data_IF_809855699823
#
_entry.id   IF_809855699823
#
_cell.length_a   1.000
_cell.length_b   1.000
_cell.length_c   1.000
_cell.angle_alpha   90.00
_cell.angle_beta   90.00
_cell.angle_gamma   90.00
#
_symmetry.space_group_name_H-M   'P 1'
#
loop_
_entity.id
_entity.type
_entity.pdbx_description
1 polymer ?
#
# COMPACT_ATOMS: atom_id res chain seq x y z
N UNK A 1 23.43 41.67 36.95
CA UNK A 1 23.21 39.85 36.94
C UNK A 1 22.51 39.90 36.31
N UNK A 2 21.79 39.63 34.72
CA UNK A 2 20.44 39.87 34.28
C UNK A 2 19.77 38.38 34.32
N UNK A 3 18.61 38.35 34.89
CA UNK A 3 18.08 37.10 34.31
C UNK A 3 17.84 36.76 33.04
N UNK A 4 18.16 35.94 32.15
CA UNK A 4 17.13 35.45 30.97
C UNK A 4 16.29 33.86 31.48
N UNK A 5 15.04 33.87 31.85
CA UNK A 5 14.25 33.15 31.95
C UNK A 5 14.15 32.65 30.63
N UNK A 6 14.55 31.47 29.91
CA UNK A 6 14.48 30.38 28.69
C UNK A 6 12.65 30.26 28.99
N UNK A 7 11.58 30.94 28.50
CA UNK A 7 10.67 30.25 28.19
C UNK A 7 10.75 28.59 27.29
N UNK A 8 11.13 27.45 27.48
CA UNK A 8 11.01 26.87 26.68
C UNK A 8 9.19 26.57 26.40
N UNK A 9 8.60 27.01 25.07
CA UNK A 9 7.68 26.41 24.63
C UNK A 9 8.23 24.51 24.43
N UNK A 10 7.65 23.75 24.87
CA UNK A 10 7.84 22.51 24.23
C UNK A 10 6.17 22.58 23.63
N UNK A 11 6.37 22.45 22.12
CA UNK A 11 5.82 21.90 21.28
C UNK A 11 5.75 20.40 21.06
N UNK A 12 4.81 20.37 22.06
CA UNK A 12 4.71 18.84 22.05
C UNK A 12 3.87 18.58 20.08
N UNK A 13 4.36 17.85 19.79
CA UNK A 13 3.93 17.50 18.55
C UNK A 13 2.90 16.47 18.78
N UNK A 14 1.82 16.49 18.78
CA UNK A 14 0.96 15.95 18.81
C UNK A 14 0.77 15.38 17.38
N UNK A 15 1.66 14.83 16.53
CA UNK A 15 1.66 14.11 15.65
C UNK A 15 0.55 12.68 15.90
N UNK A 16 -0.80 13.01 15.56
CA UNK A 16 -1.97 12.04 15.36
C UNK A 16 -1.84 11.65 14.37
N UNK A 17 -1.72 10.17 14.30
CA UNK A 17 -1.29 9.91 12.68
C UNK A 17 -3.02 8.79 12.35
N UNK A 18 -4.14 9.63 12.12
CA UNK A 18 -5.20 9.41 12.44
C UNK A 18 -6.20 10.49 11.15
N UNK A 19 -7.35 10.20 10.62
CA UNK A 19 -8.36 10.86 10.00
C UNK A 19 -8.77 11.95 10.47
N UNK A 20 -8.59 13.23 11.12
CA UNK A 20 -10.21 13.89 11.79
C UNK A 20 -11.08 14.02 11.81
N UNK A 21 -11.91 13.31 10.58
CA UNK A 21 -13.15 13.08 10.07
C UNK A 21 -13.69 12.04 9.87
N UNK A 22 -12.65 10.91 10.23
CA UNK A 22 -12.99 9.33 10.96
C UNK A 22 -12.77 8.62 12.37
N UNK A 23 -11.95 9.40 12.95
CA UNK A 23 -11.68 9.06 14.43
C UNK A 23 -12.65 9.26 15.24
N UNK A 24 -13.88 9.83 15.59
CA UNK A 24 -14.37 9.52 16.19
C UNK A 24 -15.77 8.44 15.52
N UNK A 25 -15.88 8.08 14.53
CA UNK A 25 -16.46 6.91 13.87
C UNK A 25 -15.27 5.37 14.40
N UNK A 26 -14.37 5.62 14.07
CA UNK A 26 -13.52 4.17 14.62
C UNK A 26 -13.11 4.23 16.04
N UNK A 27 -13.10 5.05 16.82
CA UNK A 27 -12.94 4.54 18.22
C UNK A 27 -13.77 3.50 19.07
N UNK A 28 -13.42 2.18 19.48
CA UNK A 28 -14.75 1.44 20.28
C UNK A 28 -15.33 2.43 21.17
N UNK A 29 -16.86 2.49 21.61
CA UNK A 29 -17.52 2.99 22.02
C UNK A 29 -17.79 2.01 23.32
N UNK A 30 -18.09 2.76 24.56
CA UNK A 30 -18.53 1.62 25.91
C UNK A 30 -19.75 0.97 25.20
N UNK A 31 -19.50 0.17 26.28
CA UNK A 31 -20.88 -1.17 26.28
C UNK A 31 -22.43 -0.40 26.49
N UNK A 32 -23.45 -0.60 25.40
CA UNK A 32 -24.47 -0.33 25.49
C UNK A 32 -24.54 0.56 24.77
N UNK A 33 -23.67 1.22 24.00
CA UNK A 33 -23.78 2.55 23.48
C UNK A 33 -23.57 1.87 21.93
N UNK A 34 -24.39 2.51 20.69
CA UNK A 34 -23.74 2.22 19.33
C UNK A 34 -22.38 2.22 18.94
N UNK A 35 -21.70 1.50 18.33
CA UNK A 35 -20.78 1.61 17.46
C UNK A 35 -20.45 2.63 16.27
N UNK A 36 -21.81 2.74 15.76
CA UNK A 36 -22.01 4.05 14.41
C UNK A 36 -21.76 5.47 15.29
N UNK A 37 -22.00 5.79 16.81
CA UNK A 37 -21.59 6.95 17.01
C UNK A 37 -20.58 7.62 16.43
N UNK A 38 -20.70 8.77 15.97
CA UNK A 38 -19.30 9.67 15.05
C UNK A 38 -19.74 9.02 14.17
N UNK A 39 -19.94 7.97 13.24
CA UNK A 39 -20.17 7.78 11.74
C UNK A 39 -20.85 8.49 11.17
N UNK A 40 -20.64 9.03 9.84
CA UNK A 40 -21.38 9.43 8.99
C UNK A 40 -22.61 8.61 8.84
N UNK A 41 -23.64 9.95 8.13
CA UNK A 41 -24.82 8.76 7.91
C UNK A 41 -25.01 7.91 7.11
N UNK A 42 -25.92 7.04 7.79
CA UNK A 42 -25.98 5.47 6.78
C UNK A 42 -24.74 4.54 6.88
N UNK A 43 -23.93 4.79 7.36
CA UNK A 43 -22.24 3.79 7.66
C UNK A 43 -23.13 2.48 8.44
N UNK A 44 -22.76 1.61 7.81
CA UNK A 44 -22.65 -0.10 7.87
C UNK A 44 -21.85 -0.81 8.73
N UNK A 45 -22.74 -1.18 9.63
CA UNK A 45 -21.43 -1.82 10.99
C UNK A 45 -21.20 -3.32 10.87
N UNK A 46 -20.23 -4.07 10.53
CA UNK A 46 -19.56 -5.38 10.14
C UNK A 46 -18.72 -5.62 11.53
N UNK A 47 -19.64 -6.59 12.09
CA UNK A 47 -18.77 -7.55 12.71
C UNK A 47 -18.85 -8.75 12.98
N UNK A 48 -17.99 -9.39 13.29
CA UNK A 48 -18.56 -11.40 13.28
C UNK A 48 -18.38 -11.96 14.59
N UNK A 49 -18.87 -10.74 15.64
CA UNK A 49 -19.09 -11.31 17.51
C UNK A 49 -20.13 -10.10 17.56
N UNK A 50 -20.61 -8.91 17.34
CA UNK A 50 -21.06 -8.32 17.94
C UNK A 50 -22.51 -8.21 17.25
N UNK A 51 -23.75 -8.64 18.11
CA UNK A 51 -24.86 -8.92 17.57
C UNK A 51 -25.86 -7.99 16.87
N UNK A 52 -25.18 -6.73 17.48
CA UNK A 52 -25.63 -5.20 16.45
C UNK A 52 -25.57 -5.03 15.23
N UNK A 53 -24.21 -5.53 14.94
CA UNK A 53 -24.17 -5.55 13.51
C UNK A 53 -24.78 -5.78 12.24
N UNK A 54 -25.09 -5.19 11.17
CA UNK A 54 -25.44 -5.66 10.28
C UNK A 54 -25.19 -7.23 9.21
N UNK A 55 -24.06 -6.88 9.32
CA UNK A 55 -23.22 -7.91 8.35
C UNK A 55 -21.59 -8.74 9.56
N UNK A 56 -21.83 -10.08 9.83
CA UNK A 56 -20.36 -10.45 9.92
C UNK A 56 -19.48 -10.86 8.88
N UNK A 57 -19.75 -10.56 7.87
CA UNK A 57 -18.57 -10.27 6.79
C UNK A 57 -18.39 -9.42 6.17
N UNK A 58 -17.35 -8.64 5.74
CA UNK A 58 -17.12 -7.51 5.23
C UNK A 58 -17.63 -7.50 3.79
N UNK A 59 -17.31 -9.03 3.25
CA UNK A 59 -17.44 -9.25 1.34
C UNK A 59 -19.30 -8.52 1.36
N UNK A 60 -20.03 -9.60 2.24
CA UNK A 60 -21.52 -9.40 3.02
C UNK A 60 -22.21 -7.51 2.49
N UNK A 61 -21.34 -7.22 3.32
CA UNK A 61 -21.77 -5.80 3.58
C UNK A 61 -21.42 -4.85 2.11
N UNK A 62 -20.23 -5.12 1.92
CA UNK A 62 -19.59 -5.05 0.23
C UNK A 62 -20.68 -4.72 -0.83
N UNK A 63 -20.81 -5.81 -0.83
CA UNK A 63 -22.22 -6.99 -1.88
C UNK A 63 -23.77 -6.24 -1.34
N UNK A 64 -23.85 -5.53 -0.49
CA UNK A 64 -25.33 -5.12 0.12
C UNK A 64 -25.04 -3.38 -0.47
N UNK A 65 -24.31 -2.56 -0.66
CA UNK A 65 -23.57 -1.64 -0.85
C UNK A 65 -24.59 -0.82 -2.23
N UNK A 66 -25.66 -0.52 -1.84
CA UNK A 66 -26.36 0.48 -3.21
C UNK A 66 -25.34 0.56 -4.27
N UNK A 67 -25.74 0.29 -5.52
CA UNK A 67 -25.15 0.65 -7.04
C UNK A 67 -24.68 2.06 -6.65
N UNK A 68 -25.50 3.51 -6.33
CA UNK A 68 -24.92 4.76 -6.14
C UNK A 68 -24.84 5.06 -4.95
N UNK A 69 -24.34 6.12 -4.95
CA UNK A 69 -24.00 6.91 -3.89
C UNK A 69 -22.56 6.65 -2.95
N UNK A 70 -22.08 7.40 -2.22
CA UNK A 70 -20.75 7.22 -1.46
C UNK A 70 -21.62 6.01 -0.13
N UNK A 71 -20.64 5.36 0.03
CA UNK A 71 -21.00 4.41 0.95
C UNK A 71 -19.85 4.39 2.08
N UNK A 72 -20.23 3.86 3.30
CA UNK A 72 -19.01 3.54 4.37
C UNK A 72 -19.46 2.28 5.09
N UNK A 73 -18.69 2.17 4.98
CA UNK A 73 -18.45 0.66 6.51
C UNK A 73 -18.00 0.99 7.25
N UNK A 74 -17.89 0.43 8.76
CA UNK A 74 -17.43 0.79 10.14
C UNK A 74 -17.01 -1.04 10.21
N UNK A 75 -15.49 -1.39 10.36
CA UNK A 75 -15.21 -3.01 10.21
C UNK A 75 -14.62 -3.21 12.20
N UNK A 76 -15.25 -3.99 12.62
CA UNK A 76 -15.43 -4.40 14.49
C UNK A 76 -13.93 -4.92 14.08
N UNK A 77 -13.48 -4.78 15.70
CA UNK A 77 -12.44 -5.75 15.81
C UNK A 77 -12.56 -7.51 15.20
N UNK A 78 -11.74 -7.96 14.36
CA UNK A 78 -11.91 -9.60 14.45
C UNK A 78 -10.75 -9.68 13.47
N UNK A 79 -11.28 -11.06 12.98
CA UNK A 79 -10.41 -11.87 11.79
C UNK A 79 -11.42 -12.16 10.92
N UNK A 80 -11.15 -11.69 9.42
CA UNK A 80 -12.07 -11.64 8.66
C UNK A 80 -11.22 -12.93 7.78
N UNK A 81 -11.99 -13.89 7.74
CA UNK A 81 -11.09 -14.83 6.86
C UNK A 81 -11.76 -14.90 5.53
N UNK A 82 -11.42 -14.02 4.38
CA UNK A 82 -12.19 -13.81 3.29
C UNK A 82 -11.44 -12.84 2.14
N UNK A 83 -12.63 -13.15 0.87
CA UNK A 83 -11.70 -12.24 -0.17
C UNK A 83 -12.58 -11.32 -0.43
N UNK A 84 -12.08 -9.97 -0.13
CA UNK A 84 -13.30 -8.81 -0.12
C UNK A 84 -12.93 -8.18 -1.75
N UNK A 85 -13.99 -8.14 -2.75
CA UNK A 85 -14.19 -7.83 -4.12
C UNK A 85 -15.16 -6.47 -4.02
N UNK A 86 -14.85 -5.29 -4.12
CA UNK A 86 -15.17 -3.77 -4.57
C UNK A 86 -14.96 -3.39 -5.98
N UNK A 87 -16.14 -3.91 -6.80
CA UNK A 87 -16.75 -3.55 -8.09
C UNK A 87 -17.43 -2.57 -8.61
N UNK A 88 -17.90 -2.01 -7.04
CA UNK A 88 -18.82 -0.71 -7.36
C UNK A 88 -17.66 0.41 -8.07
N UNK A 89 -18.17 1.36 -8.69
CA UNK A 89 -17.79 2.86 -9.67
C UNK A 89 -17.65 3.89 -8.00
N UNK A 90 -19.17 3.69 -7.87
CA UNK A 90 -18.96 5.07 -6.54
C UNK A 90 -18.33 4.88 -5.28
N UNK A 91 -18.10 5.94 -4.39
CA UNK A 91 -16.98 5.84 -3.83
C UNK A 91 -17.57 4.78 -2.77
N UNK A 92 -16.30 4.08 -2.06
CA UNK A 92 -16.50 3.58 -0.92
C UNK A 92 -15.45 3.55 0.18
N UNK A 93 -15.50 3.90 1.65
CA UNK A 93 -15.02 4.28 2.53
C UNK A 93 -14.93 2.62 3.58
N UNK A 94 -13.69 2.19 3.58
CA UNK A 94 -13.67 1.22 4.75
C UNK A 94 -12.97 1.60 6.14
N UNK A 95 -13.45 1.62 7.33
CA UNK A 95 -13.27 2.22 8.58
C UNK A 95 -12.90 0.84 9.86
N UNK A 96 -11.62 0.71 9.62
CA UNK A 96 -11.20 -0.55 11.14
C UNK A 96 -11.61 0.41 12.62
N UNK A 97 -11.85 -0.34 13.17
CA UNK A 97 -12.50 -0.21 14.60
C UNK A 97 -10.52 -0.31 15.61
N UNK A 98 -10.39 0.80 16.27
CA UNK A 98 -9.71 1.23 17.03
C UNK A 98 -9.93 1.19 18.99
N UNK A 99 -8.88 1.46 19.58
CA UNK A 99 -9.36 1.29 20.63
C UNK A 99 -8.76 3.05 21.30
N UNK A 100 -9.31 3.63 22.27
CA UNK A 100 -8.52 4.82 22.82
C UNK A 100 -7.04 5.05 22.86
N UNK A 101 -6.46 3.18 23.49
CA UNK A 101 -4.94 3.00 24.11
C UNK A 101 -4.14 3.18 22.60
N UNK A 102 -4.86 2.44 22.01
CA UNK A 102 -4.32 2.14 20.45
C UNK A 102 -4.20 3.45 19.67
N UNK A 103 -5.63 4.31 19.21
CA UNK A 103 -5.55 5.33 18.40
C UNK A 103 -4.27 6.38 18.98
N UNK A 104 -4.33 6.47 20.11
CA UNK A 104 -3.60 7.98 20.56
C UNK A 104 -2.04 7.10 21.26
N UNK A 105 -1.63 6.07 21.05
CA UNK A 105 -0.43 5.81 21.38
C UNK A 105 0.75 6.51 20.46
N UNK A 106 1.43 7.29 21.14
CA UNK A 106 2.32 7.65 20.57
C UNK A 106 4.07 7.09 19.98
N UNK A 107 3.63 5.78 20.47
CA UNK A 107 4.78 5.04 19.78
C UNK A 107 4.20 3.80 19.01
N UNK A 108 2.52 3.70 18.56
CA UNK A 108 1.97 2.83 17.73
C UNK A 108 1.96 3.09 16.39
N UNK A 109 1.91 2.19 15.51
CA UNK A 109 1.87 2.44 14.40
C UNK A 109 0.89 1.45 13.92
N UNK A 110 0.37 1.16 12.80
CA UNK A 110 -0.26 0.18 11.84
C UNK A 110 -0.42 -0.98 12.48
N UNK A 111 0.54 -1.86 12.35
CA UNK A 111 0.34 -3.05 13.45
C UNK A 111 0.11 -3.03 14.90
N UNK A 112 0.23 -1.95 15.42
CA UNK A 112 -0.13 -1.99 17.00
C UNK A 112 -1.46 -1.34 16.74
N UNK A 113 -1.65 -0.58 16.04
CA UNK A 113 -3.14 -0.06 15.99
C UNK A 113 -4.51 -0.51 15.45
N UNK A 114 -4.09 -1.60 14.72
CA UNK A 114 -5.41 -1.86 14.00
C UNK A 114 -6.05 -2.98 14.54
N UNK A 115 -7.35 -3.12 14.81
CA UNK A 115 -8.04 -4.30 15.25
C UNK A 115 -9.16 -5.23 13.90
N UNK A 116 -9.26 -4.63 13.17
CA UNK A 116 -9.71 -5.15 11.94
C UNK A 116 -8.82 -6.10 11.36
N UNK A 117 -8.54 -7.10 11.10
CA UNK A 117 -8.11 -7.88 9.92
C UNK A 117 -8.65 -9.19 9.23
N UNK A 118 -8.36 -8.26 7.37
CA UNK A 118 -9.06 -9.24 6.84
C UNK A 118 -7.74 -10.24 6.36
N UNK A 119 -8.37 -11.32 5.74
CA UNK A 119 -6.96 -12.08 5.68
C UNK A 119 -7.84 -13.26 4.70
N UNK A 120 -6.99 -13.56 3.57
CA UNK A 120 -6.88 -15.48 2.76
C UNK A 120 -5.65 -15.84 2.86
N UNK A 121 -5.71 -17.00 2.60
CA UNK A 121 -4.40 -17.92 2.50
C UNK A 121 -4.48 -18.75 1.23
N UNK A 122 -5.27 -18.16 0.14
CA UNK A 122 -4.99 -18.65 -1.63
C UNK A 122 -3.52 -18.01 -1.96
N UNK A 123 -3.07 -18.74 -2.43
CA UNK A 123 -1.83 -18.58 -3.50
C UNK A 123 -1.88 -19.37 -4.65
N UNK A 124 -1.22 -18.88 -6.05
CA UNK A 124 -1.07 -19.19 -7.37
C UNK A 124 -0.97 -20.32 -7.25
N UNK A 125 -1.66 -21.58 -7.85
CA UNK A 125 -1.09 -22.57 -8.33
C UNK A 125 -1.40 -22.91 -9.96
N UNK A 126 -0.92 -23.25 -10.78
CA UNK A 126 -0.97 -23.30 -12.10
C UNK A 126 -2.07 -23.53 -12.67
N UNK A 127 -2.53 -22.77 -13.58
CA UNK A 127 -3.81 -22.36 -14.50
C UNK A 127 -4.42 -21.59 -13.64
N UNK A 128 -4.39 -20.82 -12.56
CA UNK A 128 -4.87 -19.80 -11.79
C UNK A 128 -4.16 -18.76 -12.45
N UNK A 129 -4.76 -16.99 -12.92
CA UNK A 129 -4.35 -15.93 -12.88
C UNK A 129 -3.72 -15.47 -11.20
N UNK A 130 -2.80 -14.74 -10.85
CA UNK A 130 -2.58 -14.05 -9.67
C UNK A 130 -3.49 -13.34 -8.95
N UNK A 131 -4.35 -12.71 -9.51
CA UNK A 131 -5.36 -11.68 -9.33
C UNK A 131 -6.80 -12.68 -8.05
N UNK A 132 -6.70 -13.96 -8.60
CA UNK A 132 -7.50 -14.98 -8.02
C UNK A 132 -7.05 -15.42 -6.58
N UNK A 133 -5.57 -15.01 -6.14
CA UNK A 133 -4.93 -14.89 -5.02
C UNK A 133 -5.07 -13.90 -3.71
N UNK A 134 -5.92 -12.68 -4.09
CA UNK A 134 -5.76 -11.30 -3.70
C UNK A 134 -7.09 -11.72 -2.38
N UNK A 135 -6.24 -11.18 -1.54
CA UNK A 135 -7.31 -10.38 -0.59
C UNK A 135 -8.39 -9.37 -0.79
N UNK A 136 -7.72 -8.29 -1.11
CA UNK A 136 -8.33 -7.03 -1.47
C UNK A 136 -8.24 -6.48 -2.69
N UNK A 137 -9.67 -6.89 -4.06
CA UNK A 137 -9.81 -6.92 -4.83
C UNK A 137 -10.07 -5.58 -5.25
N UNK A 138 -9.95 -4.43 -5.72
CA UNK A 138 -10.77 -2.83 -6.01
C UNK A 138 -10.64 -2.90 -7.62
N UNK A 139 -11.45 -3.05 -8.19
CA UNK A 139 -11.73 -3.46 -9.68
C UNK A 139 -13.06 -3.82 -10.37
N UNK A 140 -13.27 -2.67 -11.68
CA UNK A 140 -14.79 -2.84 -12.15
C UNK A 140 -15.21 -4.24 -12.40
N UNK A 141 -14.32 -5.32 -12.73
CA UNK A 141 -14.65 -6.65 -12.63
C UNK A 141 -13.79 -7.63 -12.51
N UNK A 142 -14.16 -8.92 -12.89
CA UNK A 142 -13.00 -10.12 -12.35
C UNK A 142 -12.21 -10.38 -13.73
N UNK A 143 -12.81 -9.61 -14.79
CA UNK A 143 -11.28 -9.31 -16.20
C UNK A 143 -10.86 -8.29 -16.13
N UNK A 144 -11.41 -7.34 -15.23
CA UNK A 144 -10.78 -6.18 -14.80
C UNK A 144 -9.18 -6.09 -13.93
N UNK A 145 -9.41 -7.34 -12.83
CA UNK A 145 -8.14 -7.37 -12.38
C UNK A 145 -7.25 -8.30 -12.53
N UNK A 146 -7.20 -9.06 -13.52
CA UNK A 146 -6.27 -10.03 -14.73
C UNK A 146 -5.10 -9.34 -14.85
N UNK A 147 -3.96 -10.28 -13.97
CA UNK A 147 -2.89 -9.78 -14.33
C UNK A 147 -2.31 -9.82 -15.60
N UNK A 148 -2.52 -10.90 -16.17
CA UNK A 148 -2.21 -11.21 -17.23
C UNK A 148 -0.46 -11.40 -17.73
N UNK A 149 -0.16 -12.34 -18.69
CA UNK A 149 1.74 -12.61 -18.92
C UNK A 149 1.96 -11.72 -19.92
N UNK A 150 3.32 -11.80 -19.86
CA UNK A 150 4.05 -10.61 -20.58
C UNK A 150 4.17 -9.57 -20.84
N UNK A 151 4.70 -8.39 -21.66
CA UNK A 151 4.80 -7.24 -21.41
C UNK A 151 3.54 -5.88 -21.55
N UNK A 152 2.33 -6.66 -21.60
CA UNK A 152 0.85 -5.92 -22.13
C UNK A 152 0.28 -6.35 -20.92
N UNK A 153 0.33 -7.51 -20.38
CA UNK A 153 -0.25 -8.24 -19.15
C UNK A 153 -1.75 -8.77 -19.52
N UNK A 154 -2.83 -8.71 -19.14
CA UNK A 154 -4.43 -8.74 -19.62
C UNK A 154 -4.29 -7.62 -20.81
N UNK A 155 -5.87 -8.19 -21.52
CA UNK A 155 -6.12 -6.82 -22.34
C UNK A 155 -6.76 -5.52 -22.08
N UNK A 156 -7.22 -4.82 -22.89
CA UNK A 156 -7.77 -3.41 -22.03
C UNK A 156 -9.32 -3.71 -22.13
N UNK A 157 -9.51 -3.11 -21.04
CA UNK A 157 -10.50 -2.15 -20.17
C UNK A 157 -11.33 -1.67 -20.63
N UNK A 158 -12.78 -1.64 -21.31
CA UNK A 158 -13.42 -0.39 -20.95
C UNK A 158 -14.36 0.33 -20.10
N UNK A 159 -14.11 -0.53 -18.78
CA UNK A 159 -14.42 -0.48 -17.89
C UNK A 159 -13.78 0.46 -16.56
N UNK A 160 -13.99 1.26 -15.85
CA UNK A 160 -13.47 2.00 -14.75
C UNK A 160 -14.29 1.59 -13.16
N UNK A 161 -13.81 1.13 -12.48
CA UNK A 161 -13.86 0.35 -11.06
C UNK A 161 -14.42 1.57 -10.46
N UNK A 162 -13.96 1.29 -8.88
CA UNK A 162 -14.10 2.53 -8.04
C UNK A 162 -13.21 3.62 -8.17
N UNK A 163 -13.79 4.82 -8.35
CA UNK A 163 -13.18 6.00 -8.49
C UNK A 163 -12.79 6.72 -7.32
N UNK A 164 -13.07 6.66 -6.26
CA UNK A 164 -12.50 6.76 -4.62
C UNK A 164 -12.75 6.03 -3.46
N UNK A 165 -11.78 4.63 -3.78
CA UNK A 165 -12.02 4.02 -2.55
C UNK A 165 -11.00 4.42 -1.56
N UNK A 166 -11.06 4.15 -0.30
CA UNK A 166 -10.56 4.63 0.96
C UNK A 166 -10.71 3.41 1.80
N UNK A 167 -9.48 3.07 2.21
CA UNK A 167 -9.34 2.23 3.62
C UNK A 167 -8.49 2.51 4.91
N UNK A 168 -8.97 2.74 5.87
CA UNK A 168 -8.18 3.46 7.02
C UNK A 168 -8.05 2.04 8.48
N UNK A 169 -6.75 2.26 8.69
CA UNK A 169 -6.38 1.25 10.00
C UNK A 169 -7.12 -0.05 10.06
N UNK A 170 -6.85 -1.00 8.93
CA UNK A 170 -7.30 -2.30 8.54
C UNK A 170 -5.76 -2.86 8.44
N UNK A 171 -5.71 -3.85 8.71
CA UNK A 171 -4.88 -5.07 8.22
C UNK A 171 -4.86 -5.87 7.33
N UNK A 172 -4.86 -5.96 5.83
CA UNK A 172 -4.41 -6.73 5.05
C UNK A 172 -3.96 -8.00 4.78
N UNK A 173 -4.38 -9.65 5.17
CA UNK A 173 -2.85 -10.26 5.28
C UNK A 173 -2.93 -11.63 4.26
N UNK A 174 -2.27 -12.04 3.37
CA UNK A 174 -2.39 -13.45 2.51
C UNK A 174 -1.39 -14.02 3.44
N UNK A 175 -2.10 -15.30 4.21
CA UNK A 175 -1.40 -16.36 5.04
C UNK A 175 -1.18 -17.28 4.94
N UNK A 176 -1.25 -17.99 2.83
CA UNK A 176 -0.49 -18.66 2.21
C UNK A 176 0.89 -18.81 2.73
N UNK A 177 1.25 -17.55 2.88
CA UNK A 177 2.96 -17.20 2.84
C UNK A 177 3.82 -17.66 4.25
N UNK A 178 2.89 -17.99 4.92
CA UNK A 178 3.70 -18.64 6.35
C UNK A 178 5.08 -19.75 5.28
N UNK A 179 5.18 -20.24 4.44
CA UNK A 179 5.95 -21.46 3.67
C UNK A 179 6.63 -20.81 2.57
N UNK A 180 6.20 -19.21 2.16
CA UNK A 180 7.47 -19.03 1.15
C UNK A 180 7.11 -19.72 -0.42
N UNK A 181 5.39 -19.84 -0.64
CA UNK A 181 5.87 -20.90 -1.91
C UNK A 181 5.09 -20.67 -2.95
N UNK A 182 4.86 -19.97 -3.09
CA UNK A 182 4.38 -18.77 -4.63
C UNK A 182 3.62 -17.42 -4.20
N UNK A 183 3.97 -16.93 -5.27
CA UNK A 183 2.37 -15.86 -5.26
C UNK A 183 1.37 -15.96 -4.61
N UNK A 184 1.33 -14.67 -3.78
CA UNK A 184 0.13 -14.62 -2.74
C UNK A 184 -0.05 -13.36 -2.72
N UNK A 185 -1.42 -12.46 -3.54
CA UNK A 185 -1.46 -11.21 -3.57
C UNK A 185 -1.69 -10.76 -2.24
N UNK A 186 -2.28 -9.55 -1.99
CA UNK A 186 -2.62 -8.85 -0.38
C UNK A 186 -3.97 -7.99 -1.12
N UNK A 187 -3.04 -7.25 -2.33
CA UNK A 187 -4.20 -6.30 -2.80
C UNK A 187 -4.44 -6.68 -4.59
N UNK A 188 -5.28 -5.89 -5.03
CA UNK A 188 -5.39 -6.17 -6.39
C UNK A 188 -6.07 -4.78 -6.58
N UNK A 189 -5.45 -3.63 -7.87
CA UNK A 189 -6.42 -2.55 -7.12
C UNK A 189 -6.12 -2.03 -8.82
N UNK A 190 -6.94 -2.30 -10.21
CA UNK A 190 -7.08 -2.35 -11.34
C UNK A 190 -8.03 -1.82 -11.96
N UNK A 191 -7.85 -0.21 -12.53
CA UNK A 191 -8.91 0.63 -13.23
C UNK A 191 -9.90 0.97 -12.01
N UNK A 192 -9.12 1.69 -11.40
CA UNK A 192 -9.61 2.17 -10.00
C UNK A 192 -8.69 2.72 -9.72
N UNK A 193 -8.86 3.95 -8.37
CA UNK A 193 -8.36 4.99 -7.78
C UNK A 193 -8.53 4.25 -5.82
N UNK A 194 -7.59 4.34 -5.94
CA UNK A 194 -8.15 3.80 -4.00
C UNK A 194 -6.49 4.25 -3.27
N UNK A 195 -7.00 4.81 -1.86
CA UNK A 195 -5.97 4.84 -1.36
C UNK A 195 -6.45 4.56 0.31
N UNK A 196 -5.23 4.53 0.93
CA UNK A 196 -4.84 3.77 1.99
C UNK A 196 -4.07 4.48 3.63
N UNK A 197 -4.79 4.14 4.32
CA UNK A 197 -3.73 5.08 5.83
C UNK A 197 -4.04 4.21 7.17
N UNK A 198 -2.87 4.54 7.72
CA UNK A 198 -2.92 3.52 8.51
C UNK A 198 -2.81 2.03 8.57
N UNK A 199 -2.64 1.57 7.37
CA UNK A 199 -2.89 0.29 7.15
C UNK A 199 -1.77 -1.06 6.92
N UNK A 200 -2.07 -2.14 7.43
CA UNK A 200 -0.74 -3.36 7.17
C UNK A 200 -1.24 -3.83 5.48
N UNK A 201 -0.27 -4.23 5.16
CA UNK A 201 -0.62 -5.22 4.17
C UNK A 201 0.59 -6.45 3.93
N UNK A 202 0.34 -7.54 4.32
CA UNK A 202 0.90 -8.91 4.37
C UNK A 202 1.29 -9.71 3.64
N UNK A 203 2.42 -9.81 3.26
CA UNK A 203 2.95 -11.61 2.20
C UNK A 203 4.28 -11.87 2.45
N UNK A 204 4.41 -12.63 1.43
CA UNK A 204 5.86 -12.63 0.79
C UNK A 204 6.12 -12.16 -0.64
N UNK A 205 5.08 -13.24 -1.45
CA UNK A 205 5.37 -12.73 -3.06
C UNK A 205 4.45 -11.95 -3.31
N UNK A 206 4.49 -10.75 -4.32
CA UNK A 206 3.53 -10.30 -4.77
C UNK A 206 2.78 -9.86 -3.79
N UNK A 207 2.91 -8.96 -2.91
CA UNK A 207 1.95 -8.40 -1.94
C UNK A 207 1.02 -7.19 -2.24
N UNK A 208 1.97 -6.31 -2.18
CA UNK A 208 0.75 -4.94 -3.33
C UNK A 208 0.75 -5.17 -5.01
N UNK A 209 -0.25 -5.28 -5.37
CA UNK A 209 -0.62 -4.81 -7.20
C UNK A 209 -1.05 -3.80 -7.49
N UNK A 210 -0.40 -2.03 -7.77
CA UNK A 210 -1.19 -1.22 -8.40
C UNK A 210 -1.58 -2.01 -10.16
N UNK A 211 -2.52 -2.27 -10.66
CA UNK A 211 -2.82 -3.07 -11.82
C UNK A 211 -3.14 -1.84 -12.80
N UNK A 212 -3.29 -2.18 -13.87
CA UNK A 212 -3.20 -1.10 -15.39
C UNK A 212 -4.08 -0.09 -14.88
N UNK A 213 -4.34 1.29 -15.58
CA UNK A 213 -5.31 2.11 -15.35
C UNK A 213 -4.99 2.64 -13.99
N UNK A 214 -4.65 1.88 -12.84
CA UNK A 214 -5.43 1.77 -11.20
C UNK A 214 -4.04 3.28 -10.70
N UNK A 215 -4.78 4.18 -9.68
CA UNK A 215 -3.92 5.19 -9.52
C UNK A 215 -4.48 4.52 -7.70
N UNK A 216 -3.12 4.80 -6.80
CA UNK A 216 -3.38 4.04 -5.94
C UNK A 216 -2.13 5.17 -4.45
N UNK A 217 -2.48 5.37 -3.81
CA UNK A 217 -2.07 6.65 -2.36
C UNK A 217 -1.87 5.29 -1.45
N UNK A 218 -0.54 5.40 -0.52
CA UNK A 218 -0.74 4.79 0.73
C UNK A 218 0.48 5.33 1.64
N UNK A 219 0.18 5.70 2.94
CA UNK A 219 0.60 6.77 3.38
C UNK A 219 0.32 6.30 4.95
N UNK A 220 1.53 6.41 5.91
CA UNK A 220 1.56 6.09 7.09
C UNK A 220 1.11 4.09 7.39
N UNK A 221 1.54 3.82 6.84
CA UNK A 221 1.63 2.48 5.84
C UNK A 221 2.76 1.03 6.62
N UNK A 222 2.45 -0.05 7.07
CA UNK A 222 3.51 -0.74 6.86
C UNK A 222 3.18 -2.26 5.60
N UNK A 223 4.69 -2.32 4.62
CA UNK A 223 3.80 -3.58 4.00
C UNK A 223 5.15 -4.28 3.79
N UNK A 224 4.62 -5.82 4.49
CA UNK A 224 5.57 -6.68 4.37
C UNK A 224 5.95 -7.60 3.50
N UNK A 225 7.34 -8.18 2.84
CA UNK A 225 7.36 -8.82 1.58
C UNK A 225 8.83 -9.71 1.81
N UNK A 226 8.71 -10.34 0.74
CA UNK A 226 10.14 -11.22 0.18
C UNK A 226 10.59 -10.83 -1.15
N UNK A 227 9.15 -11.10 -2.25
CA UNK A 227 9.67 -10.91 -3.50
C UNK A 227 9.03 -10.24 -4.39
N UNK A 228 9.32 -9.23 -5.23
CA UNK A 228 8.55 -8.42 -5.95
C UNK A 228 7.52 -7.81 -5.42
N UNK A 229 7.20 -7.65 -4.05
CA UNK A 229 6.16 -7.38 -3.10
C UNK A 229 5.39 -5.97 -3.15
N UNK A 230 6.27 -5.17 -4.51
CA UNK A 230 5.66 -3.95 -5.22
C UNK A 230 5.81 -4.27 -5.69
N UNK A 231 4.62 -4.84 -7.02
CA UNK A 231 4.94 -5.10 -8.13
C UNK A 231 3.21 -4.32 -8.62
N UNK A 232 3.54 -4.11 -10.34
CA UNK A 232 2.28 -2.94 -10.85
C UNK A 232 2.54 -3.03 -12.17
N UNK A 233 1.87 -2.25 -12.82
CA UNK A 233 1.91 -1.37 -13.53
C UNK A 233 0.93 -0.01 -13.78
N UNK A 234 0.42 0.33 -12.86
CA UNK A 234 -0.70 1.60 -12.94
C UNK A 234 0.82 2.35 -12.23
N UNK A 235 0.46 3.76 -11.75
CA UNK A 235 0.42 4.35 -10.84
C UNK A 235 0.20 4.48 -8.94
N UNK A 236 1.53 4.62 -8.66
CA UNK A 236 1.61 4.32 -7.24
C UNK A 236 2.31 5.16 -6.48
N UNK A 237 1.65 5.97 -5.41
CA UNK A 237 2.81 6.88 -4.01
C UNK A 237 2.52 5.75 -2.88
N UNK A 238 3.39 5.92 -2.50
CA UNK A 238 3.87 5.45 -0.94
C UNK A 238 4.93 6.35 -0.14
N UNK A 239 3.93 7.20 0.81
CA UNK A 239 4.38 8.24 1.36
C UNK A 239 4.51 7.56 3.17
N UNK A 240 5.58 8.12 3.94
CA UNK A 240 6.17 7.67 5.23
C UNK A 240 5.44 6.00 5.37
N UNK A 241 5.89 5.08 4.67
CA UNK A 241 5.43 3.48 4.69
C UNK A 241 7.04 2.69 5.25
N UNK A 242 6.35 1.94 5.66
CA UNK A 242 7.83 0.97 6.21
C UNK A 242 7.71 0.39 5.23
N UNK A 243 8.76 -0.15 4.40
CA UNK A 243 8.75 -1.18 3.67
C UNK A 243 9.71 -3.07 4.23
N UNK A 244 9.08 -3.80 5.17
CA UNK A 244 9.36 -5.02 5.72
C UNK A 244 10.09 -6.17 5.30
N UNK A 245 11.32 -5.76 5.10
CA UNK A 245 11.94 -7.65 4.21
C UNK A 245 11.43 -8.45 4.71
N UNK A 246 10.34 -9.57 4.60
CA UNK A 246 10.51 -10.47 5.68
C UNK A 246 12.13 -11.85 5.11
N UNK A 247 12.09 -11.35 4.03
CA UNK A 247 13.53 -11.99 3.06
C UNK A 247 13.96 -11.32 1.77
N UNK A 248 15.35 -11.96 1.49
CA UNK A 248 15.12 -11.01 -0.15
C UNK A 248 15.57 -12.12 -0.73
N UNK A 249 15.14 -11.72 -1.97
CA UNK A 249 14.45 -12.24 -3.39
C UNK A 249 13.75 -11.49 -3.74
N UNK A 250 14.40 -11.32 -5.68
CA UNK A 250 14.05 -10.74 -6.71
C UNK A 250 14.37 -9.49 -6.46
N UNK A 251 13.37 -8.16 -6.05
CA UNK A 251 13.30 -7.36 -5.75
C UNK A 251 12.09 -6.42 -4.74
N UNK A 252 12.60 -5.24 -4.26
CA UNK A 252 11.22 -4.64 -3.43
C UNK A 252 10.36 -4.28 -4.78
N UNK A 253 10.66 -3.70 -5.87
CA UNK A 253 9.97 -3.37 -6.70
C UNK A 253 10.16 -3.80 -7.95
N UNK A 254 8.69 -4.91 -8.19
CA UNK A 254 8.76 -5.16 -9.98
C UNK A 254 7.46 -4.28 -10.73
N UNK A 255 8.21 -3.27 -11.62
CA UNK A 255 6.77 -2.28 -12.07
C UNK A 255 6.84 -2.45 -13.27
N UNK A 256 6.00 -2.78 -14.40
CA UNK A 256 5.26 -2.58 -15.82
C UNK A 256 6.01 -1.73 -16.31
N UNK A 257 6.58 -1.67 -17.16
CA UNK A 257 6.87 0.01 -18.04
C UNK A 257 6.38 -0.26 -19.49
N UNK A 258 5.89 0.22 -19.89
CA UNK A 258 5.18 0.68 -21.36
C UNK A 258 5.27 1.82 -22.25
N UNK A 259 5.23 1.88 -23.53
CA UNK A 259 5.31 2.91 -24.54
C UNK A 259 3.73 3.23 -24.79
N UNK A 260 2.62 2.67 -24.29
CA UNK A 260 1.42 2.74 -24.69
C UNK A 260 1.14 4.61 -23.91
N UNK A 261 0.51 4.95 -24.80
CA UNK A 261 0.25 6.17 -24.41
C UNK A 261 -1.73 6.10 -24.03
N UNK A 262 -2.13 5.19 -23.62
CA UNK A 262 -3.73 4.90 -23.14
C UNK A 262 -4.33 4.80 -21.95
N UNK A 263 -2.82 5.70 -21.60
CA UNK A 263 -3.51 5.99 -20.52
C UNK A 263 -3.15 7.64 -19.45
N UNK A 264 -5.01 7.82 -19.98
CA UNK A 264 -4.94 9.97 -20.56
C UNK A 264 -4.94 9.94 -18.38
N UNK A 265 -3.41 10.80 -18.14
CA UNK A 265 -3.45 11.32 -16.74
C UNK A 265 -2.63 10.54 -15.61
N UNK A 266 -1.85 9.65 -16.35
CA UNK A 266 -1.31 8.58 -15.70
C UNK A 266 0.21 8.35 -15.83
N UNK A 267 1.39 8.82 -15.10
CA UNK A 267 2.53 8.70 -15.36
C UNK A 267 3.82 6.94 -15.31
N UNK A 268 2.53 6.33 -14.68
CA UNK A 268 2.89 4.82 -14.98
C UNK A 268 3.99 4.89 -13.95
N UNK A 269 4.30 4.34 -12.80
CA UNK A 269 5.58 3.94 -11.63
C UNK A 269 5.27 3.78 -10.14
N UNK A 270 6.15 3.21 -9.66
CA UNK A 270 6.15 3.48 -8.36
C UNK A 270 7.00 4.99 -7.98
N UNK A 271 6.19 5.42 -6.84
CA UNK A 271 7.15 6.48 -5.96
C UNK A 271 7.09 6.41 -4.32
N UNK A 272 8.34 6.25 -4.18
CA UNK A 272 8.64 5.74 -2.36
C UNK A 272 8.76 6.85 -2.05
N UNK A 273 7.88 7.79 -0.85
CA UNK A 273 8.63 9.08 -0.96
C UNK A 273 8.38 9.27 0.94
N UNK A 274 9.80 9.54 1.78
CA UNK A 274 9.75 9.63 3.00
C UNK A 274 9.66 8.40 3.60
N UNK A 275 9.75 7.65 3.31
CA UNK A 275 9.86 5.57 4.20
C UNK A 275 10.80 5.48 4.18
N UNK A 276 10.62 3.80 4.99
CA UNK A 276 12.03 3.41 5.61
C UNK A 276 11.81 1.92 4.74
N UNK A 277 13.13 1.29 4.28
CA UNK A 277 12.89 -0.22 4.11
C UNK A 277 13.87 -0.44 5.24
N UNK A 278 12.91 -1.46 6.18
CA UNK A 278 14.26 -2.34 6.98
C UNK A 278 13.89 -3.57 6.60
N UNK A 279 14.96 -4.49 7.61
CA UNK A 279 14.70 -5.87 7.83
C UNK A 279 13.71 -6.15 9.02
N UNK A 280 12.05 -6.83 8.03
CA UNK A 280 10.80 -7.14 9.11
C UNK A 280 11.27 -7.46 10.58
N UNK A 281 10.40 -7.05 11.12
CA UNK A 281 10.61 -7.15 12.43
C UNK A 281 10.04 -9.01 12.94
N UNK A 282 9.26 -9.30 12.01
CA UNK A 282 8.41 -11.01 11.86
C UNK A 282 9.20 -11.67 11.43
N UNK A 283 10.81 -11.27 10.53
CA UNK A 283 11.36 -12.21 9.63
C UNK A 283 12.18 -12.92 10.74
N UNK A 284 12.08 -14.39 10.38
CA UNK A 284 12.57 -15.56 10.97
C UNK A 284 14.02 -15.08 11.06
N UNK A 285 14.57 -15.44 12.68
CA UNK A 285 15.69 -15.21 13.12
C UNK A 285 16.96 -15.54 12.45
N UNK A 286 16.86 -16.63 11.95
CA UNK A 286 18.22 -16.98 10.94
C UNK A 286 18.09 -16.65 9.30
N UNK A 287 17.19 -15.41 9.02
CA UNK A 287 17.25 -15.54 7.70
C UNK A 287 18.51 -14.28 7.94
N UNK A 288 19.11 -14.24 6.64
CA UNK A 288 20.38 -13.31 6.16
C UNK A 288 19.90 -12.18 5.28
N UNK A 289 19.45 -11.36 6.08
CA UNK A 289 19.48 -9.58 4.97
C UNK A 289 20.49 -8.95 4.50
N UNK A 290 21.01 -8.91 4.95
CA UNK A 290 22.21 -8.02 5.06
C UNK A 290 22.87 -7.77 3.74
N UNK A 291 22.73 -7.18 3.21
CA UNK A 291 23.47 -6.45 1.96
C UNK A 291 22.86 -7.16 0.69
N UNK A 292 21.91 -8.21 1.07
CA UNK A 292 20.79 -8.95 0.31
C UNK A 292 19.28 -8.82 -0.75
N UNK A 293 18.89 -7.69 -0.50
CA UNK A 293 17.74 -7.03 -1.07
C UNK A 293 18.28 -5.91 -1.27
N UNK A 294 17.54 -6.13 -2.77
CA UNK A 294 17.47 -5.30 -4.08
C UNK A 294 16.25 -4.08 -3.79
N UNK A 295 16.80 -2.78 -4.42
CA UNK A 295 15.30 -2.31 -4.58
C UNK A 295 14.36 -1.95 -5.47
N UNK A 296 14.99 -2.95 -6.65
CA UNK A 296 13.86 -3.75 -7.29
C UNK A 296 14.29 -3.88 -8.73
N UNK A 297 13.66 -4.62 -9.71
CA UNK A 297 13.84 -5.24 -10.79
C UNK A 297 12.61 -4.85 -12.24
N UNK A 298 13.62 -5.01 -13.47
CA UNK A 298 12.12 -4.20 -13.97
C UNK A 298 11.38 -5.60 -14.46
N UNK A 299 10.11 -5.30 -14.16
CA UNK A 299 8.93 -6.85 -15.07
C UNK A 299 9.33 -6.62 -16.64
N UNK A 300 9.77 -5.38 -17.25
CA UNK A 300 10.18 -4.81 -18.70
C UNK A 300 10.67 -3.58 -18.59
N UNK A 301 11.27 -3.44 -19.87
CA UNK A 301 11.59 -2.11 -20.21
C UNK A 301 10.87 -1.22 -20.20
N UNK A 302 11.26 0.10 -19.96
CA UNK A 302 10.67 1.46 -19.41
C UNK A 302 9.73 1.43 -17.52
N UNK A 303 10.14 0.57 -16.97
CA UNK A 303 9.92 0.31 -15.62
C UNK A 303 10.44 1.56 -14.89
N UNK A 304 9.44 2.45 -14.23
CA UNK A 304 9.70 3.09 -13.39
C UNK A 304 9.65 2.98 -11.82
N UNK A 305 10.65 3.09 -11.15
CA UNK A 305 10.85 3.18 -10.04
C UNK A 305 11.38 4.15 -9.33
N UNK A 306 11.08 5.28 -8.23
CA UNK A 306 11.54 6.37 -8.01
C UNK A 306 11.73 6.19 -6.28
N UNK A 307 12.38 6.27 -5.68
CA UNK A 307 12.63 6.18 -4.27
C UNK A 307 13.18 7.96 -3.64
N UNK A 308 12.43 8.58 -3.24
CA UNK A 308 12.81 9.95 -2.03
C UNK A 308 12.89 9.79 -0.43
N UNK A 309 13.83 10.36 -0.18
CA UNK A 309 14.69 10.87 0.95
C UNK A 309 13.90 9.35 2.00
N UNK A 310 14.07 8.61 1.58
CA UNK A 310 13.85 7.37 1.86
C UNK A 310 15.28 6.84 2.69
N UNK A 311 14.98 6.08 4.21
CA UNK A 311 15.94 5.68 4.89
C UNK A 311 15.76 4.34 4.58
N UNK A 312 17.01 3.75 4.41
CA UNK A 312 17.39 1.94 3.90
C UNK A 312 18.52 1.50 5.09
N UNK A 313 17.97 0.60 5.90
CA UNK A 313 19.13 -0.51 6.44
C UNK A 313 20.02 -1.03 6.06
N UNK A 314 20.74 -1.80 6.56
CA UNK A 314 21.79 -2.75 5.98
C UNK A 314 21.34 -3.72 4.62
N UNK A 315 20.27 -4.53 4.93
CA UNK A 315 19.51 -5.32 3.92
C UNK A 315 19.90 -4.66 2.76
N UNK A 316 19.69 -3.48 2.68
CA UNK A 316 19.65 -3.33 1.17
C UNK A 316 21.28 -3.21 0.58
N UNK A 317 21.06 -3.50 -0.83
CA UNK A 317 22.34 -4.23 -1.50
C UNK A 317 23.07 -2.80 -1.88
N UNK A 318 24.20 -2.69 -2.17
CA UNK A 318 24.70 -1.30 -2.75
C UNK A 318 24.52 -1.45 -4.13
N UNK A 319 24.30 -2.11 -4.89
CA UNK A 319 23.98 -1.85 -6.55
C UNK A 319 22.84 -1.43 -6.94
N UNK A 320 21.94 -1.92 -5.63
CA UNK A 320 19.79 -1.46 -5.86
C UNK A 320 19.24 -2.00 -6.81
N UNK A 321 19.64 -2.20 -8.14
CA UNK A 321 18.49 -2.45 -8.70
C UNK A 321 19.30 -3.84 -9.17
N UNK A 322 18.59 -4.98 -9.92
CA UNK A 322 19.20 -5.86 -10.84
C UNK A 322 18.22 -6.35 -12.05
N UNK A 323 18.92 -7.03 -12.76
CA UNK A 323 18.07 -7.09 -13.94
C UNK A 323 17.06 -8.72 -13.49
N UNK A 324 15.94 -8.45 -14.30
CA UNK A 324 15.07 -9.01 -14.35
C UNK A 324 15.02 -10.77 -14.39
N UNK A 325 16.18 -11.47 -15.05
CA UNK A 325 16.51 -12.93 -15.55
C UNK A 325 17.69 -12.48 -16.07
N UNK A 326 18.53 -13.43 -16.17
CA UNK A 326 19.43 -14.08 -16.53
C UNK A 326 18.78 -13.60 -18.48
N UNK A 327 17.86 -13.75 -19.16
CA UNK A 327 17.34 -13.08 -20.70
C UNK A 327 17.11 -11.77 -20.38
N UNK A 328 17.58 -10.88 -19.73
CA UNK A 328 17.23 -9.82 -19.94
C UNK A 328 18.37 -8.89 -19.08
N UNK A 329 19.41 -8.96 -19.02
CA UNK A 329 20.36 -8.85 -18.51
C UNK A 329 20.89 -7.40 -18.18
N UNK A 330 20.14 -6.14 -19.30
CA UNK A 330 20.16 -4.93 -19.23
C UNK A 330 19.19 -3.81 -18.51
N UNK A 331 19.33 -3.17 -17.55
CA UNK A 331 18.92 -1.97 -17.03
C UNK A 331 19.57 -0.50 -17.43
N UNK A 332 20.45 -0.20 -17.31
CA UNK A 332 20.75 1.06 -18.15
C UNK A 332 19.89 1.29 -19.41
N UNK A 333 19.69 2.56 -19.05
CA UNK A 333 18.96 3.18 -20.61
C UNK A 333 17.37 2.51 -20.89
N UNK A 334 17.37 1.51 -20.40
CA UNK A 334 16.53 0.49 -20.72
C UNK A 334 15.23 1.12 -19.33
N UNK A 335 15.29 1.62 -17.95
CA UNK A 335 14.62 1.57 -17.25
C UNK A 335 14.72 3.49 -16.60
N UNK A 336 13.71 4.00 -15.97
CA UNK A 336 13.88 4.69 -15.16
C UNK A 336 14.05 4.20 -13.86
N UNK A 337 15.12 4.18 -12.90
CA UNK A 337 15.24 4.27 -11.79
C UNK A 337 15.82 5.35 -11.16
N UNK A 338 15.40 5.74 -10.36
CA UNK A 338 15.85 7.63 -9.48
C UNK A 338 15.98 7.36 -8.36
N UNK A 339 16.84 7.73 -7.65
CA UNK A 339 17.30 8.20 -6.11
C UNK A 339 17.11 9.63 -5.76
N UNK A 340 16.77 10.18 -4.54
CA UNK A 340 16.92 11.12 -4.55
C UNK A 340 17.58 11.65 -2.83
N UNK A 341 18.32 11.62 -2.04
CA UNK A 341 18.56 11.76 -0.79
C UNK A 341 18.18 10.47 0.12
N UNK A 342 18.36 9.13 -0.48
CA UNK A 342 18.46 8.15 0.09
C UNK A 342 19.17 8.07 1.38
N UNK A 343 19.41 7.68 2.63
CA UNK A 343 20.14 7.48 3.73
C UNK A 343 20.23 6.17 4.55
N UNK A 344 20.96 5.97 5.06
CA UNK A 344 20.97 4.89 6.68
C UNK A 344 21.79 4.18 5.47
N UNK A 345 22.78 3.35 6.27
CA UNK A 345 23.66 2.42 5.69
C UNK A 345 23.26 1.46 4.70
N UNK A 346 22.22 1.42 4.31
CA UNK A 346 22.25 0.93 2.82
C UNK A 346 21.52 1.75 1.56
N UNK A 347 21.67 3.04 1.89
CA UNK A 347 21.21 4.07 1.48
C UNK A 347 22.61 4.92 0.51
N UNK A 348 23.65 4.38 1.08
CA UNK A 348 24.51 5.03 -0.26
C UNK A 348 24.63 4.51 -1.31
N UNK A 349 24.41 5.35 -2.48
CA UNK A 349 24.27 5.66 -4.13
C UNK A 349 25.26 5.24 -4.69
N UNK A 350 26.63 5.67 -4.21
CA UNK A 350 27.67 5.47 -5.08
C UNK A 350 28.40 4.30 -6.02
N UNK A 351 27.40 2.80 -5.32
CA UNK A 351 27.73 1.72 -6.53
C UNK A 351 26.32 1.07 -6.87
N UNK A 352 25.29 1.72 -6.98
CA UNK A 352 23.98 2.00 -8.06
C UNK A 352 24.44 1.31 -9.65
N UNK A 353 23.53 0.93 -9.53
CA UNK A 353 22.70 -0.07 -11.05
C UNK A 353 21.98 0.76 -11.65
N UNK A 354 21.61 2.05 -11.43
CA UNK A 354 20.69 3.31 -12.00
C UNK A 354 21.28 4.12 -12.40
N UNK A 355 20.65 5.11 -13.46
CA UNK A 355 21.74 5.81 -14.11
C UNK A 355 20.99 7.35 -14.00
N UNK A 356 20.02 7.61 -12.73
CA UNK A 356 19.32 8.68 -12.12
C UNK A 356 19.86 8.95 -10.94
N UNK A 357 20.62 9.38 -10.14
CA UNK A 357 20.77 10.27 -8.88
C UNK A 357 20.31 11.59 -9.07
N UNK A 358 19.31 12.05 -8.01
CA UNK A 358 18.69 13.15 -8.37
C UNK A 358 19.18 14.13 -7.67
N UNK A 359 19.16 15.53 -8.54
CA UNK A 359 19.77 16.80 -7.75
C UNK A 359 18.09 17.27 -7.06
N UNK A 360 18.43 18.32 -6.67
CA UNK A 360 17.16 18.73 -5.25
C UNK A 360 16.42 19.73 -6.60
N UNK A 361 16.69 19.54 -7.88
CA UNK A 361 15.94 20.51 -8.70
C UNK A 361 15.41 19.68 -9.51
N UNK A 362 15.43 18.18 -9.33
CA UNK A 362 14.90 17.46 -10.30
C UNK A 362 13.97 16.76 -9.59
N UNK A 363 14.25 16.34 -8.45
CA UNK A 363 13.56 15.79 -6.75
C UNK A 363 11.97 16.29 -7.26
N UNK A 364 12.15 18.14 -7.24
CA UNK A 364 10.88 18.68 -7.81
C UNK A 364 9.86 18.50 -8.75
N UNK A 365 10.11 18.03 -9.36
CA UNK A 365 8.97 17.04 -10.74
C UNK A 365 8.09 16.13 -9.99
N UNK A 366 8.77 15.43 -8.97
CA UNK A 366 8.16 13.91 -8.26
C UNK A 366 7.36 14.36 -6.88
N UNK A 367 5.68 15.20 -7.78
CA UNK A 367 5.14 15.38 -5.87
C UNK A 367 3.56 14.75 -6.51
N UNK A 368 2.61 14.73 -5.36
CA UNK A 368 1.58 14.08 -5.34
C UNK A 368 1.14 14.25 -7.10
N UNK A 369 0.96 15.93 -7.50
CA UNK A 369 0.05 16.27 -8.29
C UNK A 369 1.02 15.83 -9.33
N UNK A 370 2.53 15.55 -9.50
CA UNK A 370 2.90 15.89 -10.75
C UNK A 370 2.62 14.34 -11.49
N UNK A 371 2.78 13.72 -10.23
CA UNK A 371 2.79 11.78 -10.58
C UNK A 371 1.45 11.24 -11.14
N UNK A 372 0.57 12.11 -10.57
CA UNK A 372 -1.21 11.90 -10.97
C UNK A 372 -1.51 12.86 -11.75
N UNK A 373 -0.76 13.76 -12.53
CA UNK A 373 -1.40 14.74 -13.78
C UNK A 373 -2.30 15.57 -12.92
N UNK A 374 -3.07 15.79 -11.85
CA UNK A 374 -3.88 16.35 -11.02
C UNK A 374 -3.77 16.69 -9.58
N UNK A 375 -5.36 17.54 -9.25
CA UNK A 375 -4.50 17.07 -7.64
C UNK A 375 -5.82 16.36 -7.26
N UNK A 376 -5.91 14.68 -7.01
CA UNK A 376 -6.08 13.39 -6.34
C UNK A 376 -7.51 13.98 -5.69
N UNK A 377 -8.62 13.83 -5.71
CA UNK A 377 -10.39 13.86 -4.86
C UNK A 377 -10.27 12.93 -4.64
N UNK A 378 -9.38 11.61 -4.84
CA UNK A 378 -9.56 10.11 -3.60
C UNK A 378 -8.59 10.16 -2.58
N UNK A 379 -7.99 11.26 -2.74
CA UNK A 379 -7.04 11.47 -1.83
C UNK A 379 -7.53 12.25 -0.53
N UNK A 380 -7.65 11.48 1.15
CA UNK A 380 -7.74 12.57 2.16
C UNK A 380 -6.57 13.31 2.42
N UNK A 381 -6.20 15.03 2.41
CA UNK A 381 -4.90 15.49 2.68
C UNK A 381 -5.54 16.19 4.08
N UNK A 382 -6.60 15.41 4.83
CA UNK A 382 -6.90 15.66 6.22
C UNK A 382 -6.12 15.31 6.73
N UNK A 383 -5.34 13.82 6.46
CA UNK A 383 -4.47 12.85 7.33
C UNK A 383 -3.64 13.39 8.20
N UNK A 384 -3.61 13.19 9.33
CA UNK A 384 -2.34 13.89 10.05
C UNK A 384 -1.63 12.62 9.89
N UNK A 385 -0.46 13.04 9.71
CA UNK A 385 0.83 11.74 9.74
C UNK A 385 1.68 11.97 10.99
#
# INVERSE_FOLDING_TARGET
>A
MWYFLGVFVALASQVTALSPNYIACQLQKPAGLSPLIGCPAGTIYVSATDPTAQFSSVQAAVESLPPYGAATLLIGEGDYHETVNVSRTDPVTMLGQLTWSTAFDPTGNATSRNLAHIWDNKYVITGMDDAQSAVLVVSPNFNGSLIGAGTTGAPYQPYFGNVDFKAYNIDFENRAANYSISQALVTDISYANASFYGCTFASYQDTWYTGKNASTYVVDSIIYGMTDYLFGFGTAWFQNVILANRACGGGITAWKGTNQTDAPGNRYGVYIADSKIIRSPDANATTVTDSQCYLGRPWNDLCTAVYLRTYMDSSVNATGFIPFSTARPVIMNTTYYAEYMSYGPGGNTTARASDHILTDSEATNFTIEGVFLETPQWIDYGYQI
#
